data_IF_202956674779
#
_entry.id   IF_202956674779
#
_cell.length_a   1.000
_cell.length_b   1.000
_cell.length_c   1.000
_cell.angle_alpha   90.00
_cell.angle_beta   90.00
_cell.angle_gamma   90.00
#
_symmetry.space_group_name_H-M   'P 1'
#
loop_
_entity.id
_entity.type
_entity.pdbx_description
1 polymer ?
#
# COMPACT_ATOMS: atom_id res chain seq x y z
N UNK A 1 -0.70 -15.94 -1.60
CA UNK A 1 -0.40 -14.58 -1.07
C UNK A 1 0.43 -15.16 0.23
N UNK A 2 -0.45 -15.91 1.56
CA UNK A 2 0.27 -16.37 2.49
C UNK A 2 1.80 -16.92 2.41
N UNK A 3 1.75 -17.78 1.49
CA UNK A 3 2.30 -18.94 1.24
C UNK A 3 3.84 -18.32 0.75
N UNK A 4 3.20 -17.17 -0.51
CA UNK A 4 4.08 -16.42 -1.20
C UNK A 4 4.84 -15.06 -0.62
N UNK A 5 4.18 -14.60 0.47
CA UNK A 5 4.91 -13.40 1.47
C UNK A 5 5.88 -14.53 2.13
N UNK A 6 5.37 -15.31 3.03
CA UNK A 6 5.95 -16.25 3.57
C UNK A 6 7.89 -16.92 2.82
N UNK A 7 7.46 -16.90 1.28
CA UNK A 7 8.68 -17.77 0.51
C UNK A 7 9.69 -16.21 -0.01
N UNK A 8 8.84 -15.28 0.32
CA UNK A 8 9.94 -13.91 -0.70
C UNK A 8 10.67 -13.25 0.59
N UNK A 9 10.83 -13.25 2.41
CA UNK A 9 11.67 -12.40 2.84
C UNK A 9 13.27 -13.48 2.69
N UNK A 10 12.94 -14.43 2.36
CA UNK A 10 14.41 -15.49 2.02
C UNK A 10 14.82 -15.73 1.15
N UNK A 11 13.72 -15.37 -0.53
CA UNK A 11 14.44 -16.14 -1.70
C UNK A 11 14.12 -15.14 -2.85
N UNK A 12 15.11 -14.96 -3.13
CA UNK A 12 15.27 -13.76 -4.37
C UNK A 12 14.51 -14.16 -5.55
N UNK A 13 14.11 -15.78 -5.77
CA UNK A 13 13.84 -16.20 -6.91
C UNK A 13 12.01 -16.45 -6.88
N UNK A 14 11.61 -15.51 -5.33
CA UNK A 14 9.91 -15.77 -5.02
C UNK A 14 9.57 -14.29 -4.51
N UNK A 15 9.78 -13.15 -5.49
CA UNK A 15 9.18 -11.87 -5.06
C UNK A 15 7.89 -11.61 -4.77
N UNK A 16 7.96 -10.48 -4.06
CA UNK A 16 6.96 -9.95 -3.28
C UNK A 16 5.53 -10.49 -3.93
N UNK A 17 4.40 -11.05 -3.08
CA UNK A 17 3.37 -10.91 -3.49
C UNK A 17 2.47 -9.77 -4.32
N UNK A 18 2.75 -9.03 -3.80
CA UNK A 18 1.96 -7.83 -4.65
C UNK A 18 3.05 -6.78 -5.78
N UNK A 19 4.22 -6.98 -5.94
CA UNK A 19 5.49 -6.84 -7.06
C UNK A 19 4.63 -6.29 -8.27
N UNK A 20 3.80 -7.72 -8.75
CA UNK A 20 3.01 -7.70 -9.88
C UNK A 20 2.26 -6.35 -10.04
N UNK A 21 1.36 -6.55 -9.27
CA UNK A 21 0.71 -5.52 -8.69
C UNK A 21 0.74 -4.10 -8.79
N UNK A 22 1.93 -3.73 -8.09
CA UNK A 22 2.17 -2.52 -8.02
C UNK A 22 2.80 -2.25 -9.35
N UNK A 23 3.08 -3.19 -9.95
CA UNK A 23 4.42 -2.38 -11.26
C UNK A 23 2.93 -2.52 -12.33
N UNK A 24 2.05 -3.09 -12.17
CA UNK A 24 0.70 -2.89 -12.80
C UNK A 24 0.59 -1.20 -12.59
N UNK A 25 -0.21 -1.14 -11.46
CA UNK A 25 -0.70 0.26 -11.05
C UNK A 25 0.48 1.76 -11.82
N UNK A 26 1.54 1.19 -11.57
CA UNK A 26 2.82 2.45 -12.26
C UNK A 26 3.16 2.79 -13.68
N UNK A 27 2.69 1.60 -14.21
CA UNK A 27 2.18 1.22 -15.43
C UNK A 27 1.31 1.96 -16.32
N UNK A 28 0.25 1.90 -15.26
CA UNK A 28 -1.51 3.00 -15.70
C UNK A 28 -1.29 4.33 -15.22
N UNK A 29 -0.62 4.35 -14.40
CA UNK A 29 -0.53 6.00 -13.76
C UNK A 29 0.37 6.50 -14.94
N UNK A 30 1.97 6.18 -15.13
CA UNK A 30 2.60 6.63 -16.30
C UNK A 30 1.90 6.73 -17.60
N UNK A 31 0.91 6.00 -18.24
CA UNK A 31 0.11 5.67 -19.33
C UNK A 31 -0.88 6.82 -18.73
N UNK A 32 -1.25 7.71 -18.01
CA UNK A 32 -2.12 8.05 -17.43
C UNK A 32 -3.55 8.43 -17.18
N UNK A 33 -3.75 6.79 -17.24
CA UNK A 33 -5.12 5.65 -17.09
C UNK A 33 -5.46 5.62 -15.56
N UNK A 34 -6.06 6.46 -15.31
CA UNK A 34 -6.60 7.01 -13.81
C UNK A 34 -7.40 5.73 -13.02
N UNK A 35 -8.43 5.52 -14.81
CA UNK A 35 -9.63 4.10 -14.19
C UNK A 35 -9.19 2.95 -13.68
N UNK A 36 -7.96 2.68 -14.37
CA UNK A 36 -7.02 1.59 -14.40
C UNK A 36 -6.30 1.16 -13.00
N UNK A 37 -5.57 2.39 -12.96
CA UNK A 37 -5.13 2.79 -11.44
C UNK A 37 -5.73 2.85 -10.08
N UNK A 38 -6.98 3.50 -10.37
CA UNK A 38 -7.66 3.12 -8.84
C UNK A 38 -8.25 2.22 -9.01
N UNK A 39 -8.31 1.42 -9.79
CA UNK A 39 -9.37 0.08 -9.67
C UNK A 39 -8.19 -0.81 -9.08
N UNK A 40 -6.89 -0.57 -10.28
CA UNK A 40 -5.20 -1.32 -9.47
C UNK A 40 -5.32 -1.36 -7.70
N UNK A 41 -5.45 0.15 -7.48
CA UNK A 41 -5.33 0.74 -5.87
C UNK A 41 -6.34 -0.18 -4.46
N UNK A 42 -7.75 0.26 -5.65
CA UNK A 42 -8.54 -0.98 -4.98
C UNK A 42 -8.22 -2.23 -4.64
N UNK A 43 -8.03 -2.96 -5.72
CA UNK A 43 -7.37 -4.10 -5.60
C UNK A 43 -6.29 -4.92 -4.66
N UNK A 44 -5.52 -4.08 -4.93
CA UNK A 44 -4.11 -3.79 -3.90
C UNK A 44 -4.95 -3.62 -2.57
N UNK A 45 -5.24 -2.77 -1.98
CA UNK A 45 -5.98 -2.20 -0.57
C UNK A 45 -6.54 -3.68 -0.56
N UNK A 46 -7.76 -4.37 -0.99
CA UNK A 46 -8.92 -5.80 -0.77
C UNK A 46 -7.74 -6.98 -0.26
N UNK A 47 -6.57 -7.08 -1.50
CA UNK A 47 -5.89 -8.11 -0.96
C UNK A 47 -4.48 -8.16 0.13
N UNK A 48 -3.83 -6.78 0.34
CA UNK A 48 -3.20 -6.91 1.55
C UNK A 48 -4.32 -6.81 2.84
N UNK A 49 -5.65 -6.41 2.91
CA UNK A 49 -6.39 -6.58 3.84
C UNK A 49 -6.82 -8.04 4.30
N UNK A 50 -7.21 -8.55 3.28
CA UNK A 50 -6.97 -10.20 2.94
C UNK A 50 -5.73 -10.65 4.02
N UNK A 51 -4.51 -10.38 3.31
CA UNK A 51 -3.88 -10.69 3.95
C UNK A 51 -3.46 -10.40 5.50
N UNK A 52 -3.98 -9.40 6.03
CA UNK A 52 -3.75 -9.45 7.72
C UNK A 52 -5.24 -9.85 7.98
N UNK A 53 -5.93 -10.35 7.63
CA UNK A 53 -7.53 -10.88 7.94
C UNK A 53 -6.60 -12.38 7.93
N UNK A 54 -5.69 -12.82 7.32
CA UNK A 54 -5.70 -14.56 7.54
C UNK A 54 -4.74 -14.74 8.51
N UNK A 55 -3.84 -13.62 8.40
CA UNK A 55 -2.83 -13.29 9.48
C UNK A 55 -2.28 -12.26 10.35
N UNK A 56 -3.81 -11.85 11.29
CA UNK A 56 -3.61 -10.31 11.75
C UNK A 56 -2.77 -10.32 13.04
N UNK A 57 -2.24 -11.46 13.50
CA UNK A 57 -0.81 -11.63 14.67
C UNK A 57 0.14 -12.35 14.18
N UNK A 58 0.63 -11.49 12.94
CA UNK A 58 2.01 -12.01 12.26
C UNK A 58 3.10 -11.54 13.31
N UNK A 59 3.57 -12.64 13.49
CA UNK A 59 5.09 -12.32 14.50
C UNK A 59 6.06 -11.11 13.86
N UNK A 60 6.51 -10.86 14.75
CA UNK A 60 7.49 -9.48 14.19
C UNK A 60 8.38 -9.72 13.30
N UNK A 61 8.47 -8.96 12.59
CA UNK A 61 9.92 -9.46 11.50
C UNK A 61 9.41 -11.03 10.96
N UNK A 62 8.47 -11.40 10.94
CA UNK A 62 7.91 -12.54 10.03
C UNK A 62 7.73 -11.75 8.44
N UNK A 63 7.81 -12.37 7.27
CA UNK A 63 7.40 -11.88 6.00
C UNK A 63 6.41 -11.02 5.90
N UNK A 64 4.98 -12.04 6.40
CA UNK A 64 4.09 -11.45 6.64
C UNK A 64 3.99 -10.02 6.85
N UNK A 65 4.91 -9.41 8.32
CA UNK A 65 4.96 -8.51 8.76
C UNK A 65 5.45 -7.33 8.02
N UNK A 66 6.87 -8.31 7.60
CA UNK A 66 7.54 -6.90 6.55
C UNK A 66 7.03 -6.68 5.52
N UNK A 67 6.13 -7.74 4.58
CA UNK A 67 5.55 -7.20 3.89
C UNK A 67 4.48 -5.81 3.38
N UNK A 68 3.51 -6.31 4.77
CA UNK A 68 2.77 -5.17 5.53
C UNK A 68 3.49 -3.77 5.46
N UNK A 69 4.80 -4.14 6.24
CA UNK A 69 5.02 -2.84 6.34
C UNK A 69 5.65 -1.71 5.08
N UNK A 70 6.37 -3.16 4.28
CA UNK A 70 6.83 -2.50 2.74
C UNK A 70 5.66 -1.85 2.04
N UNK A 71 4.30 -2.57 2.35
CA UNK A 71 3.35 -1.72 1.57
C UNK A 71 2.45 -0.31 2.30
N UNK A 72 2.58 -0.53 3.61
CA UNK A 72 2.30 0.99 4.03
C UNK A 72 3.02 1.48 4.06
N UNK A 73 4.43 1.46 4.32
CA UNK A 73 5.57 2.62 4.39
C UNK A 73 6.29 2.95 3.02
N UNK A 74 6.38 2.04 2.19
CA UNK A 74 7.14 2.28 0.91
C UNK A 74 6.08 2.83 -0.66
N UNK A 75 5.88 1.32 -0.86
CA UNK A 75 5.02 1.39 -1.61
C UNK A 75 3.72 2.41 -2.10
N UNK A 76 2.56 2.61 -0.93
CA UNK A 76 1.80 3.15 -0.66
C UNK A 76 2.08 4.75 -1.06
N UNK A 77 3.02 5.63 -0.21
CA UNK A 77 2.99 6.75 -0.03
C UNK A 77 4.24 7.34 -1.67
N UNK A 78 5.08 5.97 -2.23
CA UNK A 78 5.66 6.28 -3.87
C UNK A 78 4.71 6.33 -4.75
N UNK A 79 3.43 5.24 -4.99
CA UNK A 79 2.16 5.53 -5.92
C UNK A 79 1.54 6.46 -5.52
N UNK A 80 1.47 7.55 -4.47
CA UNK A 80 0.58 8.95 -4.36
C UNK A 80 1.34 9.79 -4.69
N UNK A 81 2.64 9.96 -4.69
CA UNK A 81 4.17 10.67 -5.34
C UNK A 81 4.04 10.62 -6.55
N UNK A 82 4.15 9.40 -7.19
CA UNK A 82 3.72 9.19 -8.54
C UNK A 82 2.17 10.03 -9.27
N UNK A 83 1.34 9.40 -8.80
CA UNK A 83 -0.03 10.22 -9.24
C UNK A 83 -0.52 11.38 -8.87
N UNK A 84 0.62 12.29 -7.58
CA UNK A 84 0.96 13.89 -8.02
C UNK A 84 1.51 14.31 -9.11
N UNK A 85 2.82 13.31 -8.75
CA UNK A 85 3.05 14.25 -10.23
C UNK A 85 3.32 14.11 -11.23
N UNK A 86 1.85 13.10 -11.61
CA UNK A 86 1.68 12.71 -13.80
C UNK A 86 0.06 13.57 -12.97
N UNK A 87 -0.55 14.43 -11.93
CA UNK A 87 -1.57 14.90 -12.11
C UNK A 87 -2.77 14.12 -12.05
N UNK A 88 -2.99 13.36 -11.79
CA UNK A 88 -3.78 12.67 -11.36
C UNK A 88 -4.31 12.04 -9.94
N UNK A 89 -5.34 13.25 -9.62
CA UNK A 89 -5.82 13.37 -8.14
C UNK A 89 -6.82 12.24 -7.57
N UNK A 90 -7.55 11.73 -8.76
CA UNK A 90 -8.11 10.49 -8.28
C UNK A 90 -7.16 9.14 -7.80
N UNK A 91 -6.48 9.12 -8.72
CA UNK A 91 -5.62 7.88 -8.14
C UNK A 91 -5.16 8.55 -6.66
N UNK A 92 -4.28 10.12 -6.62
CA UNK A 92 -3.69 10.15 -5.54
C UNK A 92 -4.40 10.13 -4.43
N UNK A 93 -6.40 10.43 -5.02
CA UNK A 93 -7.23 10.03 -3.58
C UNK A 93 -7.34 8.65 -3.32
N UNK A 94 -7.34 7.89 -4.05
CA UNK A 94 -7.75 6.47 -3.90
C UNK A 94 -6.38 5.75 -3.45
N UNK A 95 -5.35 5.85 -3.30
CA UNK A 95 -4.01 5.63 -2.49
C UNK A 95 -4.42 5.93 -1.06
N UNK A 96 -4.78 7.15 -0.45
CA UNK A 96 -5.18 7.36 0.92
C UNK A 96 -6.10 6.65 1.04
N UNK A 97 -7.32 6.28 0.40
CA UNK A 97 -8.73 5.56 0.51
C UNK A 97 -8.03 4.14 0.64
N UNK A 98 -7.16 3.51 0.06
CA UNK A 98 -6.43 2.29 0.14
C UNK A 98 -5.51 1.62 1.33
N UNK A 99 -5.09 2.95 1.67
CA UNK A 99 -4.45 3.41 3.18
C UNK A 99 -5.44 2.99 4.59
N UNK A 100 -6.26 3.80 4.55
CA UNK A 100 -7.54 4.01 5.06
C UNK A 100 -7.93 2.27 4.93
N UNK A 101 -8.39 1.91 4.10
CA UNK A 101 -9.27 0.44 3.91
C UNK A 101 -7.98 -1.04 4.66
N UNK A 102 -6.56 -1.00 4.83
CA UNK A 102 -5.64 -1.84 5.15
C UNK A 102 -5.81 -1.40 6.76
N UNK A 103 -5.45 0.11 7.45
CA UNK A 103 -5.75 0.23 8.80
C UNK A 103 -7.31 0.38 9.27
N UNK A 104 -8.34 -0.06 8.53
CA UNK A 104 -9.55 -0.58 9.26
C UNK A 104 -9.54 -2.11 9.32
N UNK A 105 -8.85 -3.07 8.50
CA UNK A 105 -8.52 -4.38 8.61
C UNK A 105 -7.66 -4.73 9.66
N UNK A 106 -6.54 -3.86 9.63
CA UNK A 106 -5.84 -3.72 10.85
C UNK A 106 -6.50 -3.59 12.14
N UNK A 107 -7.17 -2.42 12.32
CA UNK A 107 -8.10 -2.56 13.89
C UNK A 107 -9.07 -3.60 14.21
N UNK A 108 -9.67 -4.44 13.06
CA UNK A 108 -10.86 -5.16 13.16
C UNK A 108 -10.18 -6.54 13.11
N UNK A 109 -8.65 -6.62 12.90
CA UNK A 109 -8.38 -8.26 13.15
C UNK A 109 -7.54 -7.92 14.31
N UNK A 110 -7.28 -6.54 15.26
CA UNK A 110 -6.89 -6.70 16.69
C UNK A 110 -4.95 -6.81 16.10
N UNK A 111 -4.53 -6.42 14.72
CA UNK A 111 -3.37 -6.18 14.49
C UNK A 111 -2.36 -5.12 14.96
N UNK A 112 -2.05 -5.28 16.37
CA UNK A 112 -1.26 -4.17 16.05
C UNK A 112 -0.16 -3.40 15.88
N UNK A 113 0.79 -4.84 15.11
CA UNK A 113 2.16 -4.55 13.99
C UNK A 113 1.13 -3.99 13.14
N UNK A 114 0.19 -4.35 12.19
CA UNK A 114 -0.25 -3.99 11.27
C UNK A 114 -1.03 -1.86 11.45
N UNK A 115 -1.56 -1.90 12.38
CA UNK A 115 -1.57 -1.02 12.61
C UNK A 115 -0.31 0.24 13.06
N UNK A 116 0.73 -0.08 13.65
CA UNK A 116 1.73 0.72 13.35
C UNK A 116 2.14 0.97 12.31
N UNK A 117 2.49 -0.21 11.22
CA UNK A 117 2.73 0.22 9.80
C UNK A 117 2.11 0.76 9.00
N UNK A 118 0.65 1.02 9.34
CA UNK A 118 -0.01 2.01 8.60
C UNK A 118 -0.21 2.97 9.15
N UNK A 119 0.16 3.41 10.24
CA UNK A 119 0.44 4.87 11.18
C UNK A 119 1.47 5.78 10.94
N UNK A 120 3.01 4.69 10.73
CA UNK A 120 4.25 5.17 9.96
C UNK A 120 3.94 5.52 8.78
N UNK A 121 3.01 4.40 8.20
CA UNK A 121 2.96 4.83 6.47
C UNK A 121 2.50 5.98 5.86
N UNK A 122 1.40 7.03 7.32
CA UNK A 122 0.57 7.90 6.87
C UNK A 122 1.27 9.43 6.80
N UNK A 123 2.64 9.40 7.95
CA UNK A 123 3.54 10.31 7.84
C UNK A 123 3.87 10.85 5.87
N UNK A 124 4.32 9.32 5.56
CA UNK A 124 5.36 9.53 3.82
C UNK A 124 3.56 9.73 3.22
N UNK A 125 2.48 9.63 3.57
CA UNK A 125 1.70 9.48 2.53
C UNK A 125 1.38 11.65 3.15
N UNK A 126 1.27 11.66 3.45
CA UNK A 126 0.61 13.22 4.19
C UNK A 126 1.69 14.35 3.64
N UNK A 127 3.40 13.57 3.45
CA UNK A 127 4.47 14.52 3.08
C UNK A 127 4.43 14.69 1.23
N UNK A 128 3.56 13.54 1.03
CA UNK A 128 3.27 13.46 -0.78
C UNK A 128 2.42 14.47 -1.07
N UNK A 129 1.45 14.82 -0.41
CA UNK A 129 0.09 15.39 -0.52
C UNK A 129 0.98 16.67 -1.00
N UNK A 130 0.18 17.73 -2.07
CA UNK A 130 0.57 18.60 -2.65
C UNK A 130 -0.42 19.81 -1.59
N UNK A 131 0.45 20.30 -0.81
CA UNK A 131 -0.26 21.22 -0.03
C UNK A 131 0.00 22.36 -0.85
N UNK A 132 -1.32 23.24 -1.46
CA UNK A 132 -1.54 24.30 -1.67
C UNK A 132 -1.31 25.25 -0.26
N UNK A 133 -0.41 25.79 -0.50
CA UNK A 133 0.25 27.31 0.86
C UNK A 133 -0.47 28.07 -0.11
N UNK A 134 -2.00 28.15 0.50
CA UNK A 134 -2.34 29.44 -0.01
C UNK A 134 -1.71 30.82 0.73
N UNK A 135 -0.52 31.17 0.93
CA UNK A 135 0.33 32.08 0.86
C UNK A 135 -0.40 33.37 0.02
N UNK A 136 -1.53 34.47 0.69
CA UNK A 136 -1.94 35.54 0.44
C UNK A 136 -0.48 36.32 0.50
#
# INVERSE_FOLDING_TARGET
MLEEAELSADDAAHPDPFQTLISVINSTIEEHDRASSALGLSIFGDRVSALIKQNGKAEEDSPVDQTIEYVCKDQLPLILEQAVNEELTETAIQSTETAGTIGEAAIKEDSNRAVEHVVRGQAGLIDNLPYETNVE
#
